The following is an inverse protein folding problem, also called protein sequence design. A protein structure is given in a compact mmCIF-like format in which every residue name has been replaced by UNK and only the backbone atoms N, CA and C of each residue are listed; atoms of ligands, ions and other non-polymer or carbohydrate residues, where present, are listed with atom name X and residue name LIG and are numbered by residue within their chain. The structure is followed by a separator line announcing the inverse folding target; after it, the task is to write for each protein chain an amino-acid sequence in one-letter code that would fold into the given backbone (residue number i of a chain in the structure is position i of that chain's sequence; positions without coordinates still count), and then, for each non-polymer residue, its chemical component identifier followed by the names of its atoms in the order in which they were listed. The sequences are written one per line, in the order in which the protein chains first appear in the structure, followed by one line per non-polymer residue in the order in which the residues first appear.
data_IF_603028704195
#
_entry.id   IF_603028704195
#
_cell.length_a   1.000
_cell.length_b   1.000
_cell.length_c   1.000
_cell.angle_alpha   90.00
_cell.angle_beta   90.00
_cell.angle_gamma   90.00
#
_symmetry.space_group_name_H-M   'P 1'
#
loop_
_entity.id
_entity.type
_entity.pdbx_description
1 polymer ?
#
# COMPACT_ATOMS: atom_id res chain seq x y z
N UNK A 1 -10.01 -9.46 12.59
CA UNK A 1 -8.61 -9.26 12.50
C UNK A 1 -8.74 -9.70 10.42
N UNK A 2 -7.19 -8.76 10.18
CA UNK A 2 -6.91 -8.70 8.69
C UNK A 2 -5.72 -9.74 9.54
N UNK A 3 -5.35 -10.65 7.93
CA UNK A 3 -4.36 -11.09 7.72
C UNK A 3 -3.65 -10.79 6.27
N UNK A 4 -2.17 -10.62 6.05
CA UNK A 4 -2.14 -10.42 4.89
C UNK A 4 -0.83 -11.89 4.95
N UNK A 5 -1.06 -12.40 3.95
CA UNK A 5 -0.69 -13.32 3.28
C UNK A 5 0.82 -12.75 2.28
N UNK A 6 1.69 -13.81 1.89
CA UNK A 6 2.89 -13.34 0.42
C UNK A 6 2.44 -14.89 -0.42
N UNK A 7 1.26 -14.40 -1.22
CA UNK A 7 0.57 -15.59 -2.04
C UNK A 7 1.80 -16.13 -2.85
N UNK A 8 2.27 -15.05 -3.76
CA UNK A 8 3.71 -15.79 -4.32
C UNK A 8 4.55 -14.81 -4.26
N UNK A 9 5.82 -15.17 -4.45
CA UNK A 9 7.18 -14.28 -4.19
C UNK A 9 8.41 -14.62 -5.34
N UNK A 10 8.22 -14.30 -6.20
CA UNK A 10 8.59 -14.51 -7.75
C UNK A 10 10.22 -13.61 -7.97
N UNK A 11 11.15 -14.20 -8.26
CA UNK A 11 12.56 -13.29 -8.94
C UNK A 11 13.41 -12.98 -7.88
N UNK A 12 12.73 -13.50 -6.23
CA UNK A 12 13.52 -12.73 -4.98
C UNK A 12 14.49 -13.90 -5.05
N UNK A 13 15.70 -13.76 -4.36
CA UNK A 13 16.82 -14.40 -3.66
C UNK A 13 16.16 -15.39 -2.12
N UNK A 14 16.97 -15.97 -1.83
CA UNK A 14 16.93 -16.55 -0.34
C UNK A 14 16.96 -15.27 0.80
N UNK A 15 18.18 -14.47 0.32
CA UNK A 15 18.64 -13.55 1.08
C UNK A 15 16.82 -12.06 1.07
N UNK A 16 16.88 -11.58 0.37
CA UNK A 16 15.62 -10.51 -0.23
C UNK A 16 14.19 -10.96 -0.01
N UNK A 17 14.21 -12.72 0.42
CA UNK A 17 12.78 -13.17 1.09
C UNK A 17 13.10 -12.63 2.18
N UNK A 18 13.73 -12.90 3.22
CA UNK A 18 14.17 -12.39 4.61
C UNK A 18 13.43 -10.97 4.76
N UNK A 19 14.08 -9.70 3.73
CA UNK A 19 12.76 -8.47 3.89
C UNK A 19 11.52 -8.95 3.75
N UNK A 20 11.20 -9.29 2.79
CA UNK A 20 9.62 -9.95 2.32
C UNK A 20 8.91 -10.36 3.06
N UNK A 21 9.25 -10.96 4.14
CA UNK A 21 8.82 -12.11 5.15
C UNK A 21 8.92 -11.01 6.22
N UNK A 22 10.20 -10.01 6.63
CA UNK A 22 9.83 -9.03 7.64
C UNK A 22 8.83 -8.13 7.82
N UNK A 23 8.58 -7.74 5.89
CA UNK A 23 7.88 -6.81 5.77
C UNK A 23 6.15 -7.11 5.90
N UNK A 24 5.84 -8.53 5.50
CA UNK A 24 4.74 -9.21 5.39
C UNK A 24 4.22 -9.28 7.16
N UNK A 25 4.99 -9.40 8.08
CA UNK A 25 5.23 -10.07 9.64
C UNK A 25 4.81 -8.36 10.11
N UNK A 26 5.51 -6.80 10.02
CA UNK A 26 5.57 -6.00 9.64
C UNK A 26 3.78 -5.47 9.23
N UNK A 27 3.59 -5.64 8.20
CA UNK A 27 2.07 -4.87 7.68
C UNK A 27 1.09 -6.07 8.99
N UNK A 28 0.96 -7.22 8.71
CA UNK A 28 0.62 -7.94 10.06
C UNK A 28 0.16 -6.52 11.01
N UNK A 29 0.66 -6.90 11.99
CA UNK A 29 0.94 -5.66 12.86
C UNK A 29 0.22 -4.44 12.88
N UNK A 30 0.66 -3.70 11.38
CA UNK A 30 0.76 -1.92 11.55
C UNK A 30 -1.17 -2.35 11.13
N UNK A 31 -1.67 -2.91 9.91
CA UNK A 31 -2.82 -2.93 9.32
C UNK A 31 -4.15 -3.46 10.65
N UNK A 32 -3.82 -4.09 11.72
CA UNK A 32 -4.33 -4.61 13.07
C UNK A 32 -3.80 -3.32 14.21
N UNK A 33 -3.28 -2.45 13.97
CA UNK A 33 -3.02 -1.73 14.73
C UNK A 33 -3.81 -0.29 15.28
N UNK A 34 -4.00 0.02 16.20
CA UNK A 34 -5.18 1.19 16.22
C UNK A 34 -4.48 2.41 16.40
N UNK A 35 -2.73 2.44 16.90
CA UNK A 35 -2.15 3.37 15.62
C UNK A 35 -2.66 3.51 14.26
N UNK A 36 -2.63 2.63 13.00
CA UNK A 36 -2.80 2.83 12.19
C UNK A 36 -4.27 3.41 11.66
N UNK A 37 -5.50 2.47 12.35
CA UNK A 37 -6.72 3.08 12.46
C UNK A 37 -6.38 4.96 12.72
N UNK A 38 -6.10 5.08 13.54
CA UNK A 38 -6.30 6.02 14.01
C UNK A 38 -5.69 7.38 13.29
N UNK A 39 -4.79 7.17 12.64
CA UNK A 39 -3.70 7.61 11.52
C UNK A 39 -4.38 7.89 10.01
N UNK A 40 -5.65 6.94 9.78
CA UNK A 40 -6.18 6.84 8.77
C UNK A 40 -7.39 7.80 8.67
N UNK A 41 -8.02 7.37 10.25
CA UNK A 41 -9.22 8.60 10.22
C UNK A 41 -8.66 9.80 10.73
N UNK A 42 -7.69 10.00 11.18
CA UNK A 42 -7.26 11.39 11.49
C UNK A 42 -6.30 12.06 9.99
N UNK A 43 -6.34 11.34 8.97
CA UNK A 43 -5.61 12.47 8.09
C UNK A 43 -6.44 13.13 7.02
N UNK A 44 -5.17 14.09 6.87
CA UNK A 44 -5.85 15.60 7.00
C UNK A 44 -5.26 15.94 5.93
N UNK A 45 -5.40 16.99 4.76
CA UNK A 45 -5.26 17.62 3.82
C UNK A 45 -5.84 19.04 3.35
N UNK A 46 -5.35 20.27 3.59
CA UNK A 46 -5.96 21.69 3.86
C UNK A 46 -6.23 21.84 5.03
N UNK A 47 -6.11 21.17 6.26
CA UNK A 47 -6.43 21.60 7.83
C UNK A 47 -8.26 20.33 6.95
N UNK A 48 -8.23 19.85 6.24
CA UNK A 48 -9.46 18.98 6.25
C UNK A 48 -9.32 17.54 6.32
N UNK A 49 -10.06 16.81 7.12
CA UNK A 49 -10.28 15.38 7.38
C UNK A 49 -10.43 14.82 5.97
N UNK A 50 -9.77 14.57 5.01
CA UNK A 50 -9.76 14.04 3.72
C UNK A 50 -8.25 13.66 3.04
N UNK A 51 -8.53 12.52 2.23
CA UNK A 51 -7.73 12.16 0.99
C UNK A 51 -8.28 12.73 -0.18
N UNK A 52 -7.48 12.75 -1.12
CA UNK A 52 -7.61 13.23 -2.31
C UNK A 52 -7.94 11.72 -3.20
N UNK A 53 -8.23 12.35 -4.23
CA UNK A 53 -8.79 10.66 -5.32
C UNK A 53 -9.39 10.80 -6.27
N UNK A 54 -8.51 10.03 -6.88
CA UNK A 54 -9.24 10.33 -8.58
C UNK A 54 -9.54 8.82 -9.37
N UNK A 55 -10.78 9.37 -10.07
CA UNK A 55 -11.66 8.13 -10.52
C UNK A 55 -10.86 6.71 -11.46
N UNK A 56 -9.44 7.58 -11.88
CA UNK A 56 -8.59 6.13 -12.84
C UNK A 56 -7.61 7.39 -12.74
N UNK A 57 -6.39 6.79 -13.66
CA UNK A 57 -5.27 7.06 -13.80
C UNK A 57 -5.05 8.08 -14.91
N UNK A 58 -6.35 8.60 -15.67
CA UNK A 58 -6.65 9.51 -16.79
C UNK A 58 -7.30 10.22 -16.41
N UNK A 59 -8.41 10.27 -15.14
CA UNK A 59 -9.48 11.04 -14.75
C UNK A 59 -9.42 11.92 -14.02
N UNK A 60 -10.74 12.65 -13.41
CA UNK A 60 -10.42 14.26 -12.75
C UNK A 60 -10.08 13.84 -10.84
N UNK A 61 -9.56 14.94 -10.49
CA UNK A 61 -9.29 14.77 -9.12
C UNK A 61 -11.10 15.08 -8.45
N UNK A 62 -11.44 14.51 -7.62
CA UNK A 62 -12.61 14.32 -6.59
C UNK A 62 -12.49 14.50 -5.24
N UNK A 63 -12.54 15.96 -4.55
CA UNK A 63 -12.67 16.11 -3.12
C UNK A 63 -13.82 15.05 -2.65
N UNK A 64 -13.22 14.37 -1.19
CA UNK A 64 -14.54 13.70 -0.93
C UNK A 64 -15.13 12.27 -1.39
N UNK A 65 -15.05 11.21 -2.69
CA UNK A 65 -15.58 10.39 -3.14
C UNK A 65 -15.41 9.49 -2.14
N UNK A 66 -14.64 9.18 -0.77
CA UNK A 66 -15.12 8.57 0.30
C UNK A 66 -14.14 9.58 1.41
N UNK A 67 -15.29 8.93 2.31
CA UNK A 67 -14.56 9.42 3.84
C UNK A 67 -13.45 8.85 4.31
N UNK A 68 -12.53 9.06 5.04
CA UNK A 68 -11.44 8.57 6.35
C UNK A 68 -11.67 7.13 6.62
N UNK A 69 -13.24 7.27 6.92
CA UNK A 69 -13.88 6.04 7.62
C UNK A 69 -13.71 4.96 6.40
N UNK A 70 -14.17 4.86 5.26
CA UNK A 70 -14.72 4.40 3.97
C UNK A 70 -13.42 4.21 3.65
N UNK A 71 -12.55 4.86 3.54
CA UNK A 71 -10.93 4.64 2.96
C UNK A 71 -10.24 3.21 3.90
N UNK A 72 -10.94 3.55 5.10
CA UNK A 72 -9.68 2.51 6.37
C UNK A 72 -10.48 1.14 5.87
N UNK A 73 -12.18 1.32 5.60
CA UNK A 73 -12.84 -0.01 5.69
C UNK A 73 -12.42 -0.27 4.60
N UNK A 74 -12.08 0.38 3.19
CA UNK A 74 -11.70 -0.33 2.10
C UNK A 74 -10.44 -0.99 1.92
N UNK A 75 -9.63 -0.25 2.73
CA UNK A 75 -7.68 -0.85 2.82
C UNK A 75 -8.14 -2.05 4.00
N UNK A 76 -8.82 -2.33 4.56
CA UNK A 76 -8.90 -3.26 5.63
C UNK A 76 -9.81 -3.96 5.20
N UNK A 77 -10.66 -4.17 4.14
CA UNK A 77 -12.01 -5.20 3.92
C UNK A 77 -11.21 -6.23 2.75
N UNK A 78 -11.40 -7.16 2.41
CA UNK A 78 -11.39 -7.74 1.34
C UNK A 78 -13.02 -8.70 0.79
N UNK A 79 -12.44 -9.49 -0.31
CA UNK A 79 -13.25 -10.02 -1.24
C UNK A 79 -13.38 -11.43 -0.87
N UNK A 80 -13.67 -11.34 0.72
CA UNK A 80 -13.90 -13.32 0.58
C UNK A 80 -13.39 -13.41 2.56
N UNK A 81 -14.32 -13.18 2.80
CA UNK A 81 -14.47 -14.20 4.69
C UNK A 81 -14.11 -15.43 4.55
N UNK A 82 -12.92 -15.70 5.43
CA UNK A 82 -13.13 -17.42 5.34
C UNK A 82 -13.95 -17.36 6.47
N UNK A 83 -15.22 -18.70 6.78
CA UNK A 83 -15.49 -19.61 7.94
C UNK A 83 -15.68 -18.60 8.90
N UNK A 84 -14.35 -18.37 9.47
CA UNK A 84 -14.07 -17.94 10.76
C UNK A 84 -13.77 -16.06 10.67
N UNK A 85 -14.04 -15.73 10.15
CA UNK A 85 -14.23 -14.16 9.82
C UNK A 85 -13.13 -12.86 9.94
N UNK A 86 -12.46 -13.95 9.50
CA UNK A 86 -10.55 -13.24 9.51
C UNK A 86 -10.78 -12.67 8.03
N UNK A 87 -9.93 -11.58 7.67
CA UNK A 87 -10.22 -10.97 6.52
C UNK A 87 -8.81 -11.27 5.77
N UNK A 88 -8.54 -11.83 4.47
CA UNK A 88 -7.46 -12.08 4.31
C UNK A 88 -7.00 -10.92 2.93
N UNK A 89 -5.76 -10.39 2.92
CA UNK A 89 -4.97 -9.95 2.07
C UNK A 89 -3.86 -10.77 1.28
N UNK A 90 -4.17 -11.08 0.00
CA UNK A 90 -2.93 -12.16 -0.50
C UNK A 90 -2.05 -10.69 -1.87
N UNK A 91 -0.77 -11.06 -1.15
CA UNK A 91 0.16 -10.14 -2.22
C UNK A 91 0.86 -10.99 -3.17
N UNK A 92 0.82 -10.77 -4.27
CA UNK A 92 1.20 -11.47 -5.66
C UNK A 92 2.48 -10.60 -5.79
N UNK A 93 3.47 -10.83 -5.21
CA UNK A 93 4.71 -10.10 -5.40
C UNK A 93 6.06 -10.55 -6.51
N UNK A 94 6.26 -10.13 -7.63
CA UNK A 94 7.21 -10.14 -8.39
C UNK A 94 8.53 -9.11 -8.75
N UNK A 95 9.70 -9.99 -8.72
CA UNK A 95 11.12 -8.67 -8.45
C UNK A 95 11.77 -8.65 -9.68
N UNK A 96 11.57 -7.74 -10.29
CA UNK A 96 11.81 -7.34 -11.66
C UNK A 96 13.52 -6.95 -11.78
N UNK A 97 14.41 -7.55 -12.39
CA UNK A 97 15.53 -7.34 -12.92
C UNK A 97 15.93 -5.72 -13.07
N UNK A 98 16.90 -4.84 -12.84
CA UNK A 98 16.79 -3.64 -12.95
C UNK A 98 16.20 -2.51 -12.44
N UNK A 99 16.13 -1.47 -13.25
CA UNK A 99 15.03 -0.34 -13.01
C UNK A 99 16.40 1.02 -11.85
N UNK A 100 16.37 1.65 -12.37
CA UNK A 100 16.95 2.83 -11.13
C UNK A 100 16.03 3.12 -10.22
N UNK A 101 17.10 3.60 -9.32
CA UNK A 101 16.74 4.37 -7.57
C UNK A 101 15.39 4.96 -8.20
N UNK A 102 15.04 5.85 -9.20
CA UNK A 102 13.73 6.19 -9.14
C UNK A 102 12.27 5.49 -10.11
N UNK A 103 12.74 4.55 -9.92
CA UNK A 103 11.39 3.48 -10.47
C UNK A 103 11.41 2.40 -9.34
N UNK A 104 10.26 2.74 -8.99
CA UNK A 104 10.19 1.85 -7.56
C UNK A 104 9.46 0.37 -7.87
N UNK A 105 8.49 0.81 -8.46
CA UNK A 105 7.52 -0.61 -8.99
C UNK A 105 6.21 0.21 -9.27
N UNK A 106 5.44 -1.13 -10.03
CA UNK A 106 3.75 -1.08 -9.91
C UNK A 106 2.95 -2.06 -9.95
N UNK A 107 1.63 -1.76 -9.60
CA UNK A 107 0.51 -3.11 -9.79
C UNK A 107 -0.06 -2.85 -11.22
N UNK A 108 0.18 -4.42 -11.74
CA UNK A 108 -1.08 -4.65 -12.76
C UNK A 108 -1.67 -5.25 -11.91
N UNK A 109 -2.92 -4.27 -12.11
CA UNK A 109 -4.70 -4.36 -11.57
C UNK A 109 -5.25 -5.66 -12.18
N UNK A 110 -4.88 -6.03 -13.61
CA UNK A 110 -5.83 -6.96 -14.11
C UNK A 110 -5.09 -8.11 -13.52
N UNK A 111 -3.77 -8.56 -13.40
CA UNK A 111 -3.69 -9.74 -12.69
C UNK A 111 -3.01 -9.84 -11.41
N UNK A 112 -3.57 -8.95 -10.31
CA UNK A 112 -3.20 -8.25 -9.00
C UNK A 112 -1.73 -8.93 -8.57
N UNK A 113 -0.84 -8.82 -9.74
CA UNK A 113 0.70 -8.28 -9.38
C UNK A 113 1.08 -7.40 -8.88
N UNK A 114 2.28 -7.47 -8.01
CA UNK A 114 2.41 -6.10 -7.24
C UNK A 114 4.34 -6.72 -8.10
N UNK A 115 5.06 -5.53 -8.82
CA UNK A 115 6.09 -5.57 -9.52
C UNK A 115 6.78 -4.64 -8.80
N UNK A 116 7.71 -4.60 -8.58
CA UNK A 116 9.09 -3.98 -7.63
C UNK A 116 10.06 -4.54 -8.39
N UNK A 117 11.52 -2.90 -8.81
CA UNK A 117 12.74 -2.89 -9.02
C UNK A 117 13.35 -3.60 -8.06
N UNK A 118 14.46 -4.34 -8.34
CA UNK A 118 15.44 -5.10 -7.86
C UNK A 118 16.49 -4.00 -7.29
N UNK A 119 17.02 -3.03 -7.71
CA UNK A 119 18.27 -1.63 -7.76
C UNK A 119 17.25 -1.51 -6.14
N UNK A 120 16.31 -0.18 -6.38
CA UNK A 120 14.61 -0.27 -5.63
C UNK A 120 15.02 -1.12 -4.46
N UNK A 121 14.46 -1.76 -4.48
CA UNK A 121 14.41 -3.40 -3.27
C UNK A 121 15.43 -3.53 -2.65
N UNK A 122 16.46 -3.09 -2.94
CA UNK A 122 17.76 -3.50 -2.18
C UNK A 122 18.42 -2.36 -1.48
N UNK A 123 18.08 -0.96 -2.04
CA UNK A 123 18.49 0.56 -1.82
C UNK A 123 17.73 0.84 -0.52
N UNK A 124 16.42 -0.16 -0.67
CA UNK A 124 15.24 0.47 0.76
C UNK A 124 15.48 0.17 1.85
N UNK A 125 15.06 0.62 2.96
CA UNK A 125 14.84 -0.02 4.22
C UNK A 125 13.59 -0.74 4.46
N UNK A 126 13.15 -1.78 5.26
CA UNK A 126 12.03 -1.91 5.06
C UNK A 126 10.85 -1.34 5.47
N UNK A 127 10.94 -0.01 6.34
CA UNK A 127 9.39 0.71 6.35
C UNK A 127 9.25 1.13 4.93
N UNK A 128 10.14 1.40 3.50
CA UNK A 128 9.91 2.13 2.68
C UNK A 128 9.69 1.05 1.93
N UNK A 129 9.73 0.00 2.01
CA UNK A 129 9.20 -1.34 1.85
C UNK A 129 7.91 -1.54 2.16
N UNK A 130 7.62 -1.88 3.14
CA UNK A 130 6.29 -2.07 4.04
C UNK A 130 5.29 -0.82 3.09
N UNK A 131 5.86 0.83 3.43
CA UNK A 131 5.00 1.68 2.78
C UNK A 131 4.47 1.28 1.12
N UNK A 132 5.56 0.98 0.46
CA UNK A 132 5.37 0.69 -0.94
C UNK A 132 4.68 -0.68 -1.14
N UNK A 133 4.29 -1.40 -0.57
CA UNK A 133 3.56 -2.91 -0.66
C UNK A 133 1.92 -2.72 -0.26
N UNK A 134 1.66 -1.34 0.74
CA UNK A 134 0.36 -0.93 0.92
C UNK A 134 0.23 0.12 -0.21
N UNK A 135 0.87 1.02 -0.65
CA UNK A 135 0.81 1.93 -1.85
C UNK A 135 0.08 0.73 -3.05
N UNK A 136 0.75 0.16 -3.44
CA UNK A 136 0.31 -0.70 -4.32
C UNK A 136 -0.74 -1.66 -4.44
N UNK A 137 -0.90 -1.83 -3.06
CA UNK A 137 -2.38 -2.30 -2.27
C UNK A 137 -3.61 -1.14 -2.64
N UNK A 138 -3.52 -0.29 -1.95
CA UNK A 138 -4.23 0.67 -2.73
C UNK A 138 -4.70 0.54 -3.77
N UNK A 139 -3.69 0.31 -5.08
CA UNK A 139 -4.12 0.21 -6.43
C UNK A 139 -4.86 -0.89 -6.79
N UNK A 140 -5.03 -2.25 -6.13
CA UNK A 140 -5.60 -3.04 -6.22
C UNK A 140 -6.64 -3.13 -6.09
N UNK A 141 -7.27 -1.89 -5.13
CA UNK A 141 -8.32 -1.74 -4.48
C UNK A 141 -9.36 -1.02 -5.13
N UNK A 142 -8.64 -0.54 -6.61
CA UNK A 142 -9.07 0.75 -7.37
C UNK A 142 -8.67 2.18 -7.12
N UNK A 143 -7.95 2.46 -6.02
CA UNK A 143 -7.59 3.89 -5.71
C UNK A 143 -6.52 4.19 -6.66
N UNK A 144 -6.42 5.38 -6.81
CA UNK A 144 -5.30 5.87 -7.87
C UNK A 144 -4.59 7.19 -7.65
N UNK A 145 -3.81 7.54 -8.28
CA UNK A 145 -3.26 8.74 -8.23
C UNK A 145 -2.52 9.73 -9.66
N UNK A 146 -2.73 10.46 -9.68
CA UNK A 146 -1.39 11.82 -10.84
C UNK A 146 -0.84 10.86 -11.01
N UNK A 147 0.00 10.50 -12.44
CA UNK A 147 0.90 9.74 -12.81
C UNK A 147 1.96 11.23 -13.12
N UNK A 148 1.58 12.63 -12.56
CA UNK A 148 2.46 13.68 -12.60
C UNK A 148 2.74 14.13 -11.48
N UNK A 149 3.65 14.63 -10.70
CA UNK A 149 4.47 15.51 -9.57
C UNK A 149 2.68 16.32 -9.20
N UNK A 150 2.09 16.50 -8.91
CA UNK A 150 1.53 17.82 -8.20
C UNK A 150 1.06 17.73 -6.48
N UNK A 151 0.61 18.93 -5.56
CA UNK A 151 0.54 19.11 -4.61
C UNK A 151 -0.87 17.90 -3.93
N UNK A 152 -1.55 17.53 -4.71
CA UNK A 152 -2.90 16.89 -3.96
C UNK A 152 -2.15 14.84 -4.32
N UNK A 153 -1.29 14.85 -5.06
CA UNK A 153 -0.71 13.50 -5.15
C UNK A 153 -0.44 12.67 -4.05
N UNK A 154 0.95 13.50 -3.29
CA UNK A 154 1.09 12.85 -1.85
C UNK A 154 -0.05 12.88 -0.93
N UNK A 155 -1.16 13.34 -1.13
CA UNK A 155 -2.44 13.44 -0.50
C UNK A 155 -3.48 12.53 -0.26
N UNK A 156 -3.18 11.55 -1.77
CA UNK A 156 -4.23 10.68 -2.54
C UNK A 156 -3.95 9.16 -1.64
N UNK A 157 -4.97 8.35 -1.86
CA UNK A 157 -5.32 7.25 -1.34
C UNK A 157 -3.89 6.23 -1.09
N UNK A 158 -3.47 5.90 -2.09
CA UNK A 158 -2.38 5.07 -2.33
C UNK A 158 -0.90 5.91 -1.36
N UNK A 159 -0.69 7.32 -1.79
CA UNK A 159 0.26 7.79 -1.25
C UNK A 159 -0.20 7.62 0.77
N UNK A 160 -0.63 8.50 0.71
CA UNK A 160 -1.21 8.93 2.50
C UNK A 160 -1.24 7.33 3.15
N UNK A 161 -1.72 6.69 2.44
CA UNK A 161 -1.92 4.92 3.07
C UNK A 161 0.06 4.83 3.73
N UNK A 162 0.62 4.93 2.37
CA UNK A 162 1.69 4.32 2.02
C UNK A 162 2.60 4.83 3.20
N UNK A 163 2.77 6.27 2.74
CA UNK A 163 3.30 6.82 4.30
C UNK A 163 2.92 6.84 5.74
N UNK A 164 1.88 6.35 5.75
CA UNK A 164 1.15 6.10 7.14
C UNK A 164 1.78 4.60 7.78
N UNK A 165 1.89 3.90 7.07
CA UNK A 165 2.47 2.76 6.95
C UNK A 165 3.99 2.85 7.27
N UNK A 166 4.77 3.82 6.47
CA UNK A 166 6.11 4.22 6.73
C UNK A 166 6.51 4.38 7.99
N UNK A 167 5.70 5.65 8.31
CA UNK A 167 5.98 6.29 9.14
C UNK A 167 5.47 5.51 10.55
N UNK A 168 4.80 4.48 10.58
CA UNK A 168 4.27 3.66 11.82
C UNK A 168 5.47 3.02 11.74
N UNK A 169 5.93 2.13 10.76
CA UNK A 169 7.41 1.30 10.31
C UNK A 169 8.63 1.84 11.41
N UNK A 170 8.59 2.50 10.81
CA UNK A 170 10.13 3.70 11.38
C UNK A 170 10.41 3.91 12.80
N UNK A 171 8.91 3.74 13.80
CA UNK A 171 8.59 4.06 15.08
C UNK A 171 8.19 2.56 15.56
N UNK A 172 8.70 1.60 15.25
CA UNK A 172 8.71 1.00 15.80
C UNK A 172 10.22 0.05 16.66
#
# INVERSE_FOLDING_TARGET
MIKINIATANGFTTEELKKVEAANSTLNNILNSEKFRERVLKFTTDGLFRFHYRRSFFGKWIDKPHTNHQVYEIVTQHSGADDAGVKQIDLHLELLPGGGEEHIGYTDTNTRKIFTYRDWFNSVSLAEYAGHLTHEWCHQLGFDHSPKPDPKREHSVPYGIGSITEAITLNY
#
